data_IF_390281464656
#
_entry.id   IF_390281464656
#
_cell.length_a   1.000
_cell.length_b   1.000
_cell.length_c   1.000
_cell.angle_alpha   90.00
_cell.angle_beta   90.00
_cell.angle_gamma   90.00
#
_symmetry.space_group_name_H-M   'P 1'
#
loop_
_entity.id
_entity.type
_entity.pdbx_description
1 polymer ?
#
# COMPACT_ATOMS: atom_id res chain seq x y z
N UNK A 1 44.19 -5.32 -27.91
CA UNK A 1 42.72 -5.94 -26.95
C UNK A 1 42.27 -4.87 -25.55
N UNK A 2 41.65 -3.60 -26.11
CA UNK A 2 41.39 -2.45 -25.16
C UNK A 2 39.96 -3.01 -24.45
N UNK A 3 40.45 -3.50 -22.50
CA UNK A 3 39.69 -3.89 -22.09
C UNK A 3 39.06 -2.73 -21.29
N UNK A 4 38.19 -1.82 -21.41
CA UNK A 4 37.45 -0.61 -20.90
C UNK A 4 36.99 -0.88 -19.26
N UNK A 5 37.47 -0.50 -18.04
CA UNK A 5 37.41 -0.72 -16.92
C UNK A 5 36.12 0.28 -16.54
N UNK A 6 34.75 -0.82 -16.25
CA UNK A 6 33.88 0.01 -15.44
C UNK A 6 34.00 0.23 -14.41
N UNK A 7 34.27 1.58 -14.09
CA UNK A 7 34.38 2.16 -12.47
C UNK A 7 32.67 2.58 -11.96
N UNK A 8 32.02 1.21 -12.14
CA UNK A 8 30.73 1.19 -11.93
C UNK A 8 30.81 2.18 -10.25
N UNK A 9 30.42 3.25 -10.32
CA UNK A 9 29.69 3.83 -8.94
C UNK A 9 28.54 2.91 -8.54
N UNK A 10 28.91 2.07 -7.45
CA UNK A 10 27.71 1.37 -6.69
C UNK A 10 26.43 1.99 -6.17
N UNK A 11 25.96 2.15 -7.59
CA UNK A 11 24.46 3.07 -7.63
C UNK A 11 23.64 3.03 -6.42
N UNK A 12 23.64 4.23 -5.22
CA UNK A 12 23.24 4.12 -3.93
C UNK A 12 22.24 3.08 -3.76
N UNK A 13 22.83 2.16 -3.47
CA UNK A 13 21.54 0.82 -2.73
C UNK A 13 20.93 2.00 -1.89
N UNK A 14 19.38 1.92 -2.38
CA UNK A 14 18.28 2.48 -1.51
C UNK A 14 17.97 1.36 -0.73
N UNK A 15 18.61 1.45 0.51
CA UNK A 15 18.49 0.68 1.96
C UNK A 15 16.94 0.70 1.63
N UNK A 16 16.07 -0.69 1.39
CA UNK A 16 14.61 -0.68 1.21
C UNK A 16 14.64 -0.78 2.79
N UNK A 17 13.00 0.83 2.98
CA UNK A 17 12.92 0.54 4.38
C UNK A 17 12.42 -0.43 5.02
N UNK A 18 12.75 -1.20 6.14
CA UNK A 18 12.22 -2.68 6.53
C UNK A 18 11.25 -2.45 7.53
N UNK A 19 10.11 -2.64 6.90
CA UNK A 19 9.05 -2.65 7.30
C UNK A 19 8.95 -3.44 8.71
N UNK A 20 8.05 -2.74 9.91
CA UNK A 20 8.35 -3.52 11.09
C UNK A 20 6.95 -4.71 10.65
N UNK A 21 6.98 -5.44 11.80
CA UNK A 21 5.69 -6.60 11.52
C UNK A 21 4.98 -5.76 11.93
N UNK A 22 4.39 -4.90 12.46
CA UNK A 22 3.49 -4.37 12.85
C UNK A 22 2.76 -3.29 11.86
N UNK A 23 3.29 -2.92 11.22
CA UNK A 23 3.42 -1.98 9.80
C UNK A 23 2.66 -2.92 8.56
N UNK A 24 3.35 -4.23 8.91
CA UNK A 24 2.92 -5.05 7.29
C UNK A 24 1.82 -5.82 7.79
N UNK A 25 0.95 -6.23 9.20
CA UNK A 25 -0.07 -6.06 9.76
C UNK A 25 -1.11 -5.25 9.49
N UNK A 26 -0.56 -3.70 9.97
CA UNK A 26 -1.46 -2.94 9.73
C UNK A 26 -1.82 -3.10 8.42
N UNK A 27 -0.98 -3.22 7.01
CA UNK A 27 -0.89 -3.26 5.79
C UNK A 27 -1.98 -4.17 5.42
N UNK A 28 -1.67 -5.38 6.02
CA UNK A 28 -2.76 -6.60 5.51
C UNK A 28 -4.29 -6.14 5.78
N UNK A 29 -4.11 -6.12 7.27
CA UNK A 29 -5.59 -5.78 7.79
C UNK A 29 -6.31 -4.54 6.90
N UNK A 30 -5.81 -3.25 6.48
CA UNK A 30 -6.49 -2.51 5.66
C UNK A 30 -6.48 -2.97 4.83
N UNK A 31 -5.72 -3.77 3.93
CA UNK A 31 -6.89 -4.67 2.39
C UNK A 31 -7.41 -5.78 2.88
N UNK A 32 -7.83 -6.06 3.85
CA UNK A 32 -8.78 -6.88 4.07
C UNK A 32 -9.94 -6.23 3.95
N UNK A 33 -9.99 -5.08 4.55
CA UNK A 33 -11.18 -4.36 5.08
C UNK A 33 -11.63 -3.87 3.73
N UNK A 34 -10.28 -3.01 2.96
CA UNK A 34 -11.07 -2.57 1.29
C UNK A 34 -11.87 -3.82 0.78
N UNK A 35 -11.40 -5.05 0.97
CA UNK A 35 -11.90 -6.55 0.01
C UNK A 35 -13.12 -6.44 0.68
N UNK A 36 -13.71 -6.34 1.98
CA UNK A 36 -14.78 -6.21 2.80
C UNK A 36 -15.58 -5.00 2.02
N UNK A 37 -15.49 -4.04 1.89
CA UNK A 37 -16.07 -3.31 1.87
C UNK A 37 -16.55 -2.97 0.05
N UNK A 38 -15.79 -3.30 -0.71
CA UNK A 38 -15.95 -4.04 -2.09
C UNK A 38 -16.93 -4.61 -2.04
N UNK A 39 -16.45 -5.87 -1.45
CA UNK A 39 -17.78 -6.81 -1.29
C UNK A 39 -19.20 -6.69 -0.89
N UNK A 40 -19.00 -5.41 0.28
CA UNK A 40 -20.29 -4.98 0.33
C UNK A 40 -21.02 -3.92 -0.69
N UNK A 41 -20.39 -3.39 -1.79
CA UNK A 41 -20.71 -2.54 -2.28
C UNK A 41 -21.04 -3.72 -3.73
N UNK A 42 -20.35 -4.60 -3.96
CA UNK A 42 -20.79 -5.53 -4.79
C UNK A 42 -22.27 -6.08 -4.95
N UNK A 43 -22.13 -6.16 -3.42
CA UNK A 43 -23.89 -7.01 -3.28
C UNK A 43 -25.17 -6.25 -3.20
N UNK A 44 -24.19 -4.93 -3.07
CA UNK A 44 -25.72 -3.73 -3.32
C UNK A 44 -25.81 -3.38 -1.73
N UNK A 45 -25.20 -3.85 -0.61
CA UNK A 45 -25.58 -3.43 0.43
C UNK A 45 -25.65 -1.95 1.45
N UNK A 46 -24.25 -1.34 0.31
CA UNK A 46 -23.88 0.20 0.53
C UNK A 46 -23.46 0.98 -0.86
N UNK A 47 -23.87 2.14 -1.23
CA UNK A 47 -23.99 2.75 -2.32
C UNK A 47 -22.49 2.90 -2.47
N UNK A 48 -21.75 3.46 -3.37
CA UNK A 48 -20.87 3.79 -3.56
C UNK A 48 -20.05 5.23 -3.10
N UNK A 49 -21.54 6.37 -2.90
CA UNK A 49 -20.93 7.58 -1.85
C UNK A 49 -20.60 6.50 -0.49
N UNK A 50 -21.24 5.38 0.46
CA UNK A 50 -20.74 5.22 1.46
C UNK A 50 -19.61 4.52 1.24
N UNK A 51 -18.99 3.74 0.19
CA UNK A 51 -17.92 2.97 0.23
C UNK A 51 -16.99 4.20 -0.24
N UNK A 52 -17.11 5.34 -0.43
CA UNK A 52 -15.92 6.04 -0.53
C UNK A 52 -15.40 6.90 0.92
N UNK A 53 -16.84 6.92 1.68
CA UNK A 53 -17.28 7.73 3.41
C UNK A 53 -16.39 6.26 4.07
N UNK A 54 -16.28 5.41 4.10
CA UNK A 54 -15.33 4.38 4.52
C UNK A 54 -14.54 4.26 3.79
N UNK A 55 -13.97 4.13 3.13
CA UNK A 55 -12.48 3.96 2.34
C UNK A 55 -11.62 5.53 3.20
N UNK A 56 -11.82 6.57 2.87
CA UNK A 56 -11.59 7.81 3.59
C UNK A 56 -11.13 7.95 5.33
N UNK A 57 -12.53 6.88 5.52
CA UNK A 57 -12.26 6.75 7.41
C UNK A 57 -11.29 5.42 7.62
N UNK A 58 -11.17 4.33 6.79
CA UNK A 58 -10.14 3.30 6.95
C UNK A 58 -9.02 4.15 6.29
N UNK A 59 -8.77 4.98 5.51
CA UNK A 59 -7.27 5.20 5.75
C UNK A 59 -6.52 6.25 6.71
N UNK A 60 -7.68 7.01 7.52
CA UNK A 60 -7.18 7.70 8.64
C UNK A 60 -7.52 6.93 9.09
N UNK A 61 -8.29 6.03 9.82
CA UNK A 61 -8.08 4.75 11.00
C UNK A 61 -6.74 4.00 11.05
N UNK A 62 -6.17 3.34 9.92
CA UNK A 62 -5.32 2.44 9.60
C UNK A 62 -3.90 3.34 9.36
N UNK A 63 -3.94 4.37 8.83
CA UNK A 63 -2.79 5.19 8.14
C UNK A 63 -1.90 4.17 7.39
N UNK A 64 -2.36 3.06 6.52
CA UNK A 64 -1.57 2.61 5.73
C UNK A 64 -0.08 3.29 5.24
N UNK A 65 1.13 2.72 5.36
CA UNK A 65 2.26 3.77 5.04
C UNK A 65 2.60 3.20 3.06
N UNK A 66 1.63 2.44 2.88
CA UNK A 66 1.25 2.20 1.58
C UNK A 66 -0.15 2.58 0.43
N UNK A 67 -0.82 3.30 1.42
CA UNK A 67 -2.38 3.92 0.93
C UNK A 67 -2.53 5.01 0.39
N UNK A 68 -0.72 5.63 0.08
CA UNK A 68 -0.63 6.39 -1.43
C UNK A 68 -0.59 5.83 -2.15
N UNK A 69 -0.33 4.69 -2.47
CA UNK A 69 -0.49 3.74 -3.81
C UNK A 69 -0.92 3.55 -4.39
N UNK A 70 -2.25 3.44 -3.48
CA UNK A 70 -3.57 2.58 -3.98
C UNK A 70 -4.55 4.28 -4.50
N UNK A 71 -4.56 4.58 -5.87
CA UNK A 71 -5.28 5.63 -6.27
C UNK A 71 -6.65 5.10 -5.81
#
# INVERSE_FOLDING_TARGET
>A
MNVTRIDGNPGVLREAKKMTYEQLQNEYQYILVQKIVQNLLDHGLISIEECHKITEKNRQTFSPYLAELMP
#
